data_IF_881687471636
#
_entry.id   IF_881687471636
#
_cell.length_a   1.000
_cell.length_b   1.000
_cell.length_c   1.000
_cell.angle_alpha   90.00
_cell.angle_beta   90.00
_cell.angle_gamma   90.00
#
_symmetry.space_group_name_H-M   'P 1'
#
loop_
_entity.id
_entity.type
_entity.pdbx_description
1 polymer ?
#
# COMPACT_ATOMS: atom_id res chain seq x y z
N UNK A 1 -0.67 13.83 3.98
CA UNK A 1 0.13 13.27 5.08
C UNK A 1 -1.20 12.55 6.03
N UNK A 2 -2.25 13.54 6.56
CA UNK A 2 -3.17 13.84 7.10
C UNK A 2 -4.48 12.95 6.78
N UNK A 3 -4.35 12.89 5.17
CA UNK A 3 -5.23 12.53 4.58
C UNK A 3 -4.73 10.84 5.06
N UNK A 4 -3.55 9.81 4.82
CA UNK A 4 -3.07 8.45 5.17
C UNK A 4 -3.77 8.35 6.43
N UNK A 5 -3.46 9.43 7.57
CA UNK A 5 -4.28 8.95 9.05
C UNK A 5 -5.59 8.99 8.88
N UNK A 6 -6.23 9.87 8.40
CA UNK A 6 -7.80 9.45 8.34
C UNK A 6 -8.00 8.23 7.59
N UNK A 7 -7.56 7.65 6.23
CA UNK A 7 -7.52 6.59 5.98
C UNK A 7 -7.22 5.34 6.52
N UNK A 8 -6.11 5.57 7.76
CA UNK A 8 -6.01 4.36 8.55
C UNK A 8 -6.51 4.19 9.87
N UNK A 9 -7.92 5.62 10.03
CA UNK A 9 -8.37 5.66 11.20
C UNK A 9 -10.27 4.99 10.64
N UNK A 10 -10.39 5.01 9.31
CA UNK A 10 -11.34 4.58 8.65
C UNK A 10 -11.40 2.69 8.38
N UNK A 11 -10.02 2.49 8.31
CA UNK A 11 -9.82 1.21 8.26
C UNK A 11 -9.84 0.14 9.60
N UNK A 12 -9.10 1.13 10.56
CA UNK A 12 -9.37 0.46 11.95
C UNK A 12 -11.14 0.41 12.25
N UNK A 13 -12.09 1.14 11.90
CA UNK A 13 -13.37 0.91 11.88
C UNK A 13 -13.63 -0.40 10.74
N UNK A 14 -13.18 -0.92 10.19
CA UNK A 14 -13.72 -1.58 8.82
C UNK A 14 -14.31 -1.44 7.74
N UNK A 15 -13.97 0.12 7.85
CA UNK A 15 -14.60 1.30 6.59
C UNK A 15 -13.31 1.86 5.77
N UNK A 16 -13.91 2.29 4.64
CA UNK A 16 -12.95 2.88 3.77
C UNK A 16 -12.60 2.02 2.87
N UNK A 17 -11.21 2.83 1.97
CA UNK A 17 -10.20 1.96 1.40
C UNK A 17 -8.96 1.44 2.01
N UNK A 18 -7.74 0.34 2.08
CA UNK A 18 -7.40 -0.46 2.24
C UNK A 18 -6.05 1.33 3.03
N UNK A 19 -5.54 1.31 3.70
CA UNK A 19 -4.21 2.51 3.62
C UNK A 19 -2.98 2.00 3.51
N UNK A 20 -2.62 2.67 2.69
CA UNK A 20 -1.17 2.59 2.18
C UNK A 20 -0.48 4.02 1.95
N UNK A 21 0.17 3.66 2.73
CA UNK A 21 1.57 5.50 2.73
C UNK A 21 1.80 5.64 0.94
N UNK A 22 2.32 4.33 0.39
CA UNK A 22 2.64 4.45 -0.94
C UNK A 22 1.24 4.87 -2.02
N UNK A 23 1.81 5.45 -3.03
CA UNK A 23 0.84 5.37 -3.99
C UNK A 23 1.74 5.35 -5.59
N UNK A 24 0.97 4.85 -6.68
CA UNK A 24 1.50 4.19 -8.17
C UNK A 24 2.77 5.25 -8.78
N UNK A 25 2.50 6.54 -7.90
CA UNK A 25 3.03 7.97 -8.27
C UNK A 25 4.20 7.86 -7.42
N UNK A 26 4.45 7.75 -6.22
CA UNK A 26 5.71 6.86 -5.79
C UNK A 26 6.68 5.86 -6.13
N UNK A 27 5.69 4.78 -6.61
CA UNK A 27 6.11 3.97 -7.32
C UNK A 27 6.75 4.29 -8.75
N UNK A 28 6.26 5.28 -9.42
CA UNK A 28 6.81 5.74 -10.87
C UNK A 28 8.13 6.60 -10.28
N UNK A 29 7.81 7.46 -9.42
CA UNK A 29 9.22 8.46 -8.72
C UNK A 29 10.08 7.52 -8.42
N UNK A 30 9.84 6.47 -8.12
CA UNK A 30 11.13 5.32 -7.29
C UNK A 30 11.83 5.10 -8.72
N UNK A 31 11.17 4.62 -9.84
CA UNK A 31 11.34 4.15 -10.62
C UNK A 31 12.22 4.98 -11.84
N UNK A 32 11.53 6.20 -11.92
CA UNK A 32 12.24 7.37 -12.56
C UNK A 32 13.87 7.76 -11.56
N UNK A 33 13.97 7.39 -10.24
CA UNK A 33 15.33 7.69 -9.90
C UNK A 33 16.22 6.46 -10.02
N UNK A 34 15.95 5.27 -10.21
CA UNK A 34 16.82 4.13 -10.52
C UNK A 34 17.08 4.04 -11.88
N UNK A 35 16.27 4.68 -12.68
CA UNK A 35 16.80 5.25 -14.06
C UNK A 35 17.32 6.93 -14.43
N UNK A 36 17.99 6.92 -14.43
CA UNK A 36 19.03 8.42 -14.11
C UNK A 36 18.79 8.55 -15.91
N UNK A 37 19.23 7.65 -16.99
CA UNK A 37 19.48 7.57 -17.88
C UNK A 37 18.34 7.48 -19.35
N UNK A 38 16.99 7.43 -18.21
CA UNK A 38 15.86 7.55 -19.08
C UNK A 38 15.59 6.42 -20.38
N UNK A 39 16.43 4.90 -19.69
CA UNK A 39 16.20 4.08 -20.98
C UNK A 39 14.78 3.42 -21.08
N UNK A 40 14.36 3.22 -19.94
CA UNK A 40 13.15 3.04 -19.91
C UNK A 40 13.33 1.37 -19.23
N UNK A 41 14.41 1.37 -18.93
CA UNK A 41 14.93 0.04 -18.02
C UNK A 41 15.51 0.12 -16.68
N UNK A 42 15.70 -0.68 -15.87
CA UNK A 42 16.57 -0.67 -14.49
C UNK A 42 17.00 -2.42 -14.40
N UNK A 43 17.59 -2.21 -13.81
CA UNK A 43 18.31 -3.82 -13.45
C UNK A 43 17.60 -4.50 -12.71
N UNK A 44 18.18 -6.07 -12.26
CA UNK A 44 17.52 -6.52 -11.58
C UNK A 44 17.84 -6.08 -9.70
N UNK A 45 18.65 -5.63 -9.55
CA UNK A 45 19.42 -5.18 -8.35
C UNK A 45 18.44 -4.21 -8.01
N UNK A 46 18.07 -3.01 -9.17
CA UNK A 46 17.74 -1.80 -8.89
C UNK A 46 15.90 -1.85 -8.22
N UNK A 47 15.68 -2.94 -9.37
CA UNK A 47 13.94 -3.41 -9.05
C UNK A 47 13.90 -4.41 -7.43
N UNK A 48 14.80 -5.17 -7.01
CA UNK A 48 14.47 -5.52 -5.55
C UNK A 48 14.71 -4.09 -4.64
N UNK A 49 15.91 -2.96 -4.94
CA UNK A 49 15.89 -2.23 -4.34
C UNK A 49 14.86 -1.17 -4.47
N UNK A 50 14.40 -1.35 -5.21
CA UNK A 50 12.86 -0.22 -5.46
C UNK A 50 11.78 -0.65 -4.97
N UNK A 51 11.53 -2.21 -5.20
CA UNK A 51 10.59 -2.70 -4.58
C UNK A 51 10.00 -2.79 -2.76
N UNK A 52 11.67 -2.95 -2.45
CA UNK A 52 12.27 -2.82 -0.94
C UNK A 52 12.00 -1.68 -0.19
N UNK A 53 12.20 -0.69 -0.95
CA UNK A 53 12.25 0.95 -0.58
C UNK A 53 10.22 1.27 -0.92
N UNK A 54 9.58 0.86 -1.58
CA UNK A 54 8.01 0.58 -0.86
C UNK A 54 7.41 -0.52 0.07
N UNK A 55 8.40 -1.17 0.68
CA UNK A 55 8.41 -1.98 1.60
C UNK A 55 7.60 -3.33 0.97
N UNK A 56 7.88 -3.34 -0.03
CA UNK A 56 7.23 -4.82 -0.96
C UNK A 56 8.13 -6.00 -0.95
N UNK A 57 8.79 -6.81 0.06
CA UNK A 57 9.56 -7.99 -0.20
C UNK A 57 9.21 -9.50 -0.32
N UNK A 58 7.95 -9.34 -0.93
CA UNK A 58 7.32 -10.70 -1.75
C UNK A 58 7.26 -10.30 -3.29
N UNK A 59 8.33 -10.33 -4.28
CA UNK A 59 7.63 -10.32 -5.28
C UNK A 59 8.17 -11.32 -6.48
N UNK A 60 8.00 -11.39 -7.62
CA UNK A 60 8.24 -11.69 -8.91
C UNK A 60 9.88 -12.57 -8.50
N UNK A 61 10.56 -13.17 -8.82
CA UNK A 61 11.78 -13.17 -8.89
C UNK A 61 12.33 -13.54 -10.50
N UNK A 62 11.52 -13.75 -11.59
CA UNK A 62 11.67 -13.93 -12.58
C UNK A 62 11.18 -12.83 -13.76
N UNK A 63 10.77 -11.54 -13.31
CA UNK A 63 10.03 -10.67 -13.91
C UNK A 63 10.58 -10.60 -15.32
N UNK A 64 9.48 -9.90 -16.05
CA UNK A 64 9.77 -9.52 -17.44
C UNK A 64 11.09 -8.84 -17.37
N UNK A 65 11.92 -9.41 -18.61
CA UNK A 65 13.20 -8.47 -18.91
C UNK A 65 14.31 -8.78 -18.41
N UNK A 66 14.27 -9.47 -17.24
CA UNK A 66 15.33 -10.04 -16.58
C UNK A 66 16.49 -11.07 -17.06
N UNK A 67 16.03 -11.68 -18.34
CA UNK A 67 17.01 -12.11 -19.31
C UNK A 67 18.23 -11.36 -19.71
N UNK A 68 17.70 -9.99 -19.77
CA UNK A 68 18.73 -8.52 -20.38
C UNK A 68 18.95 -8.14 -19.19
N UNK A 69 19.07 -8.65 -18.28
CA UNK A 69 18.94 -7.49 -16.73
C UNK A 69 18.01 -5.81 -17.53
N UNK A 70 17.39 -6.16 -17.96
CA UNK A 70 16.59 -4.92 -18.51
C UNK A 70 14.63 -4.84 -18.19
N UNK A 71 14.50 -4.70 -16.97
CA UNK A 71 13.24 -4.96 -16.49
C UNK A 71 12.48 -3.02 -16.81
N UNK A 72 11.60 -3.25 -17.39
CA UNK A 72 10.79 -2.22 -18.03
C UNK A 72 9.91 -1.62 -17.16
N UNK A 73 9.86 -0.11 -17.28
CA UNK A 73 8.57 0.71 -16.43
C UNK A 73 7.74 0.07 -16.16
N UNK A 74 7.09 -0.69 -17.41
CA UNK A 74 5.85 -1.20 -16.72
C UNK A 74 5.88 -2.62 -16.30
N UNK A 75 7.12 -3.74 -16.00
CA UNK A 75 6.68 -4.58 -15.47
C UNK A 75 7.20 -4.32 -14.29
N UNK A 76 7.69 -3.27 -13.57
CA UNK A 76 8.47 -2.63 -12.13
C UNK A 76 6.55 -2.20 -11.76
N UNK A 77 6.13 -1.46 -12.34
CA UNK A 77 5.02 -0.99 -12.20
C UNK A 77 3.96 -1.62 -11.28
N UNK A 78 3.74 -3.04 -12.70
CA UNK A 78 2.68 -3.76 -12.61
C UNK A 78 2.94 -4.79 -11.01
N UNK A 79 4.25 -4.96 -10.81
CA UNK A 79 4.69 -5.44 -9.61
C UNK A 79 4.55 -4.68 -8.50
N UNK A 80 4.70 -3.57 -8.45
CA UNK A 80 4.34 -2.21 -7.49
C UNK A 80 2.97 -2.23 -7.14
N UNK A 81 1.98 -2.19 -8.06
CA UNK A 81 0.80 -2.18 -7.99
C UNK A 81 0.44 -3.51 -6.85
N UNK A 82 0.86 -4.67 -7.68
CA UNK A 82 0.13 -5.84 -7.05
C UNK A 82 0.92 -6.18 -5.45
N UNK A 83 1.99 -5.84 -5.25
CA UNK A 83 2.65 -5.59 -4.08
C UNK A 83 1.87 -4.54 -2.82
N UNK A 84 1.40 -3.11 -3.32
CA UNK A 84 0.52 -2.82 -2.59
C UNK A 84 -0.79 -3.07 -2.40
N UNK A 85 -0.97 -3.76 -3.56
CA UNK A 85 -2.64 -4.00 -3.09
C UNK A 85 -2.32 -5.22 -1.99
N UNK A 86 -1.42 -6.12 -2.23
CA UNK A 86 -1.40 -7.23 -1.21
C UNK A 86 -1.16 -7.14 0.16
N UNK A 87 0.10 -6.06 0.50
CA UNK A 87 0.12 -5.06 1.75
C UNK A 87 -1.15 -4.48 2.42
N UNK A 88 -1.83 -3.46 1.68
CA UNK A 88 -2.60 -2.67 1.79
C UNK A 88 -3.96 -3.41 2.37
N UNK A 89 -3.82 -4.73 2.11
CA UNK A 89 -5.49 -6.31 2.28
C UNK A 89 -4.92 -6.13 3.76
N UNK A 90 -4.11 -6.31 4.94
CA UNK A 90 -4.11 -6.50 5.90
C UNK A 90 -5.06 -5.57 6.42
N UNK A 91 -5.39 -4.81 6.53
CA UNK A 91 -6.39 -3.84 6.88
C UNK A 91 -7.94 -4.06 6.34
N UNK A 92 -7.99 -5.29 5.36
CA UNK A 92 -9.26 -5.17 4.72
C UNK A 92 -10.10 -6.02 5.65
N UNK A 93 -11.44 -5.84 6.11
CA UNK A 93 -12.82 -6.28 6.84
C UNK A 93 -12.63 -7.86 6.66
N UNK A 94 -12.37 -8.28 7.81
CA UNK A 94 -12.50 -10.01 7.57
C UNK A 94 -14.72 -10.16 7.71
N UNK A 95 -15.03 -10.29 6.61
CA UNK A 95 -16.40 -10.23 6.79
C UNK A 95 -16.70 -11.45 7.92
N UNK A 96 -17.57 -11.26 8.65
CA UNK A 96 -17.79 -12.70 10.09
C UNK A 96 -17.43 -12.02 11.06
N UNK A 97 -16.56 -11.65 11.83
CA UNK A 97 -15.72 -11.29 12.94
C UNK A 97 -16.58 -9.95 13.39
N UNK A 98 -17.53 -10.42 14.57
CA UNK A 98 -17.53 -9.15 15.20
C UNK A 98 -16.42 -8.50 16.38
N UNK A 99 -15.83 -7.30 15.75
CA UNK A 99 -14.88 -6.82 16.45
C UNK A 99 -15.27 -6.29 17.72
N UNK A 100 -14.35 -6.92 19.12
CA UNK A 100 -14.96 -6.39 20.59
C UNK A 100 -14.44 -5.13 20.73
N UNK A 101 -13.61 -4.53 19.72
CA UNK A 101 -12.74 -2.71 19.97
C UNK A 101 -13.93 -1.79 19.40
N UNK A 102 -14.81 -2.17 18.61
CA UNK A 102 -15.76 -0.73 18.17
C UNK A 102 -16.73 -0.76 19.06
N UNK A 103 -16.86 -1.28 20.02
CA UNK A 103 -18.17 -1.80 20.90
C UNK A 103 -17.95 -0.49 21.99
N UNK A 104 -16.50 -0.23 22.01
CA UNK A 104 -16.38 0.73 22.79
C UNK A 104 -16.86 2.53 22.52
N UNK A 105 -16.18 2.80 21.14
CA UNK A 105 -16.41 3.40 20.80
C UNK A 105 -18.03 4.05 20.49
N UNK A 106 -18.67 3.21 20.05
CA UNK A 106 -20.19 3.49 20.17
C UNK A 106 -20.99 3.25 21.16
N UNK A 107 -20.50 3.00 22.39
CA UNK A 107 -21.17 3.58 23.68
C UNK A 107 -20.32 5.05 23.86
N UNK A 108 -19.37 5.37 24.03
CA UNK A 108 -18.85 6.93 24.11
C UNK A 108 -19.54 8.20 23.59
N UNK A 109 -20.28 7.59 22.38
CA UNK A 109 -21.16 9.10 21.13
C UNK A 109 -22.61 8.62 21.88
N UNK A 110 -23.04 7.78 22.16
CA UNK A 110 -23.76 7.92 22.65
C UNK A 110 -23.86 8.38 24.35
N UNK A 111 -23.23 8.50 25.31
CA UNK A 111 -23.42 8.78 26.18
C UNK A 111 -23.12 10.39 26.57
N UNK A 112 -22.49 10.77 25.04
CA UNK A 112 -22.58 12.07 24.96
C UNK A 112 -24.00 13.04 24.89
N UNK A 113 -24.28 12.18 23.89
CA UNK A 113 -26.02 12.63 23.39
C UNK A 113 -27.19 12.10 24.21
N UNK A 114 -26.90 12.18 25.48
CA UNK A 114 -27.52 11.65 26.85
C UNK A 114 -27.48 13.08 27.59
N UNK A 115 -26.23 13.38 27.61
CA UNK A 115 -25.99 14.13 28.87
C UNK A 115 -26.38 15.64 28.42
N UNK A 116 -26.80 16.11 27.55
CA UNK A 116 -27.23 17.36 26.98
C UNK A 116 -28.82 17.87 27.57
N UNK A 117 -29.28 17.54 28.56
CA UNK A 117 -30.33 18.07 29.15
C UNK A 117 -30.03 18.44 30.35
#
# INVERSE_FOLDING_TARGET
>A
MVEVLEKLKEAQHGHGENPFIFTMANAEAIFNMLDPNMNGFITYQQYQHGLETLGIINYDIMPPGIGRNEITKEAFLAEAQRGLDYYSSTYQKISGVKDAHVAKDEEEEKVIEKCTC
#
